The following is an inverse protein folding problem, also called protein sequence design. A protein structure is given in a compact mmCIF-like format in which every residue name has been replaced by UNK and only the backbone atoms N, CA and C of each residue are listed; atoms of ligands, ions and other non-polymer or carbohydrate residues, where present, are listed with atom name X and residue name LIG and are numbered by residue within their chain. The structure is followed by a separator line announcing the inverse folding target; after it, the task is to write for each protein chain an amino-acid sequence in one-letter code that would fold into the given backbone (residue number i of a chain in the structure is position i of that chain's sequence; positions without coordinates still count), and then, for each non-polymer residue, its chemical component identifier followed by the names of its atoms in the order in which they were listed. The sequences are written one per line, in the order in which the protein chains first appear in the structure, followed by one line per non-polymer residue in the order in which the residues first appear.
data_IF_745292924661
#
_entry.id   IF_745292924661
#
_cell.length_a   1.000
_cell.length_b   1.000
_cell.length_c   1.000
_cell.angle_alpha   90.00
_cell.angle_beta   90.00
_cell.angle_gamma   90.00
#
_symmetry.space_group_name_H-M   'P 1'
#
loop_
_entity.id
_entity.type
_entity.pdbx_description
1 polymer ?
#
# COMPACT_ATOMS: atom_id res chain seq x y z
N UNK A 1 -5.84 -36.85 -23.41
CA UNK A 1 -7.05 -36.34 -22.82
C UNK A 1 -7.13 -36.49 -21.11
N UNK A 2 -6.56 -37.63 -20.80
CA UNK A 2 -6.90 -37.67 -19.13
C UNK A 2 -5.67 -37.15 -18.38
N UNK A 3 -4.41 -36.98 -18.77
CA UNK A 3 -3.48 -36.56 -18.00
C UNK A 3 -3.66 -35.16 -18.10
N UNK A 4 -4.16 -34.20 -18.87
CA UNK A 4 -4.32 -33.03 -19.11
C UNK A 4 -5.23 -32.23 -17.76
N UNK A 5 -6.34 -33.32 -17.94
CA UNK A 5 -7.67 -33.11 -17.12
C UNK A 5 -6.96 -33.03 -15.92
N UNK A 6 -5.79 -34.45 -15.22
CA UNK A 6 -5.57 -34.50 -13.92
C UNK A 6 -4.19 -33.28 -13.51
N UNK A 7 -3.89 -32.51 -15.07
CA UNK A 7 -2.81 -31.23 -14.80
C UNK A 7 -3.98 -30.21 -13.92
N UNK A 8 -4.63 -30.03 -14.90
CA UNK A 8 -5.19 -28.98 -14.75
C UNK A 8 -6.51 -29.30 -13.30
N UNK A 9 -6.19 -30.14 -13.05
CA UNK A 9 -6.91 -30.35 -11.29
C UNK A 9 -6.17 -30.10 -10.57
N UNK A 10 -5.05 -30.38 -10.84
CA UNK A 10 -3.44 -30.07 -9.70
C UNK A 10 -3.25 -28.96 -9.83
N UNK A 11 -3.45 -27.93 -10.82
CA UNK A 11 -3.48 -26.76 -10.81
C UNK A 11 -3.97 -26.28 -9.47
N UNK A 12 -5.66 -26.27 -10.00
CA UNK A 12 -6.36 -25.53 -9.73
C UNK A 12 -6.43 -26.07 -7.61
N UNK A 13 -6.25 -26.75 -7.83
CA UNK A 13 -5.79 -27.27 -6.01
C UNK A 13 -4.47 -26.96 -5.60
N UNK A 14 -3.64 -26.28 -6.31
CA UNK A 14 -2.66 -26.04 -5.80
C UNK A 14 -2.69 -24.09 -5.68
N UNK A 15 -4.01 -23.70 -6.43
CA UNK A 15 -4.24 -21.97 -6.08
C UNK A 15 -4.96 -22.35 -4.99
N UNK A 16 -5.51 -23.15 -4.53
CA UNK A 16 -6.29 -23.24 -3.55
C UNK A 16 -5.82 -23.31 -1.93
N UNK A 17 -4.12 -23.96 -2.30
CA UNK A 17 -3.76 -24.08 -0.83
C UNK A 17 -1.86 -22.74 -0.53
N UNK A 18 -1.99 -21.75 -1.31
CA UNK A 18 -1.33 -20.65 -1.60
C UNK A 18 -1.86 -19.31 -1.67
N UNK A 19 -2.72 -19.36 -0.53
CA UNK A 19 -3.49 -18.31 0.41
C UNK A 19 -3.84 -18.80 1.54
N UNK A 20 -2.98 -19.35 2.81
CA UNK A 20 -3.88 -19.36 4.28
C UNK A 20 -4.05 -17.56 4.36
N UNK A 21 -5.06 -17.47 4.47
CA UNK A 21 -5.75 -16.01 5.28
C UNK A 21 -5.07 -16.08 6.63
N UNK A 22 -4.66 -15.16 7.10
CA UNK A 22 -3.97 -14.89 8.46
C UNK A 22 -4.91 -15.28 9.27
N UNK A 23 -4.79 -16.19 10.65
CA UNK A 23 -5.66 -16.66 11.31
C UNK A 23 -6.19 -15.27 12.42
N UNK A 24 -7.73 -15.55 12.10
CA UNK A 24 -8.57 -14.35 11.98
C UNK A 24 -7.94 -13.84 13.84
N UNK A 25 -7.77 -14.59 14.41
CA UNK A 25 -7.02 -14.04 15.93
C UNK A 25 -6.19 -13.19 15.67
N UNK A 26 -5.23 -13.32 15.16
CA UNK A 26 -4.18 -12.61 15.12
C UNK A 26 -4.64 -11.01 13.62
N UNK A 27 -6.03 -11.34 13.59
CA UNK A 27 -6.78 -10.12 12.80
C UNK A 27 -7.35 -9.44 13.50
N UNK A 28 -8.14 -9.93 14.68
CA UNK A 28 -8.78 -9.63 15.60
C UNK A 28 -7.63 -8.28 16.53
N UNK A 29 -6.47 -9.24 16.84
CA UNK A 29 -5.84 -8.58 17.67
C UNK A 29 -4.77 -7.80 17.48
N UNK A 30 -4.67 -7.43 15.97
CA UNK A 30 -4.07 -6.31 15.24
C UNK A 30 -4.83 -5.44 15.22
N UNK A 31 -6.80 -5.42 14.75
CA UNK A 31 -7.69 -4.88 14.92
C UNK A 31 -7.73 -3.71 15.89
N UNK A 32 -7.50 -4.23 17.18
CA UNK A 32 -7.25 -3.60 18.42
C UNK A 32 -5.84 -2.80 19.33
N UNK A 33 -5.14 -3.44 18.46
CA UNK A 33 -3.44 -3.10 19.07
C UNK A 33 -3.04 -1.66 18.37
N UNK A 34 -2.02 -0.71 19.27
CA UNK A 34 -1.76 0.63 18.82
C UNK A 34 -0.67 0.10 17.92
N UNK A 35 -0.61 0.38 16.85
CA UNK A 35 0.73 0.30 15.96
C UNK A 35 0.84 1.57 15.51
N UNK A 36 2.31 2.16 15.69
CA UNK A 36 2.85 3.37 15.26
C UNK A 36 4.25 3.19 14.47
N UNK A 37 4.66 1.81 14.56
CA UNK A 37 6.10 1.14 14.11
C UNK A 37 6.58 0.24 13.67
N UNK A 38 7.41 -0.40 12.86
CA UNK A 38 7.33 -1.71 12.29
C UNK A 38 7.67 -2.26 13.53
N UNK A 39 8.64 -1.74 14.77
CA UNK A 39 8.74 -2.63 15.70
C UNK A 39 7.70 -2.87 16.27
N UNK A 40 6.87 -1.87 16.37
CA UNK A 40 5.17 -2.50 17.26
C UNK A 40 4.87 -3.60 16.92
N UNK A 41 4.86 -3.68 15.49
CA UNK A 41 3.87 -5.10 14.42
C UNK A 41 5.29 -6.16 14.91
N UNK A 42 5.90 -5.43 14.90
CA UNK A 42 7.16 -7.02 14.78
C UNK A 42 6.83 -7.76 16.47
N UNK A 43 6.94 -6.55 17.09
CA UNK A 43 6.73 -7.40 18.82
C UNK A 43 5.16 -7.96 19.08
N UNK A 44 4.24 -7.76 18.13
CA UNK A 44 3.07 -8.15 18.04
C UNK A 44 2.71 -9.44 18.07
N UNK A 45 3.60 -10.17 16.98
CA UNK A 45 3.65 -10.59 15.70
C UNK A 45 4.53 -11.65 16.41
N UNK A 46 5.11 -11.17 17.40
CA UNK A 46 6.27 -12.21 18.46
C UNK A 46 7.40 -12.74 17.44
N UNK A 47 7.82 -12.21 16.63
CA UNK A 47 8.73 -12.00 15.19
C UNK A 47 10.23 -11.02 16.22
N UNK A 48 11.10 -11.80 16.63
CA UNK A 48 12.68 -11.18 16.78
C UNK A 48 12.78 -10.50 15.48
N UNK A 49 13.23 -9.78 15.17
CA UNK A 49 13.91 -8.66 14.38
C UNK A 49 14.12 -9.34 13.31
N UNK A 50 13.88 -9.32 11.76
CA UNK A 50 14.44 -10.68 11.21
C UNK A 50 15.67 -9.61 10.53
N UNK A 51 16.79 -9.86 10.80
CA UNK A 51 18.10 -8.96 10.41
C UNK A 51 17.89 -8.62 9.41
N UNK A 52 17.70 -7.50 8.84
CA UNK A 52 17.81 -6.51 7.65
C UNK A 52 18.88 -7.53 7.16
N UNK A 53 18.67 -8.46 6.46
CA UNK A 53 19.30 -8.91 5.40
C UNK A 53 19.14 -8.60 3.85
N UNK A 54 20.10 -6.93 3.87
CA UNK A 54 20.87 -6.30 3.24
C UNK A 54 21.30 -7.68 2.67
N UNK A 55 21.12 -8.44 1.45
CA UNK A 55 21.62 -9.64 0.51
C UNK A 55 22.78 -8.85 0.73
N UNK A 56 23.70 -9.76 2.11
CA UNK A 56 25.42 -10.02 1.77
C UNK A 56 25.46 -11.16 0.90
N UNK A 57 25.96 -11.21 -0.16
CA UNK A 57 26.33 -12.10 -1.24
C UNK A 57 27.40 -12.69 -0.24
N UNK A 58 26.82 -13.92 -0.22
CA UNK A 58 27.68 -15.13 0.60
C UNK A 58 28.76 -15.63 0.29
N UNK A 59 30.17 -15.16 0.37
CA UNK A 59 31.53 -15.34 0.27
C UNK A 59 31.15 -16.25 1.71
N UNK A 60 31.39 -17.72 1.72
CA UNK A 60 32.34 -18.90 2.54
C UNK A 60 31.81 -20.27 1.73
N UNK A 61 32.56 -20.38 0.98
CA UNK A 61 33.88 -21.75 1.23
C UNK A 61 33.44 -23.21 1.52
N UNK A 62 33.38 -23.82 0.98
CA UNK A 62 33.65 -25.45 1.08
C UNK A 62 34.77 -25.97 0.24
N UNK A 63 35.73 -26.63 0.34
CA UNK A 63 36.49 -27.34 -0.07
C UNK A 63 36.68 -28.45 -0.31
N UNK A 64 36.39 -29.40 -1.51
CA UNK A 64 36.97 -30.62 -2.08
C UNK A 64 37.08 -30.95 -3.20
N UNK A 65 38.56 -31.10 -3.12
CA UNK A 65 39.28 -31.74 -4.29
C UNK A 65 38.84 -33.01 -4.93
N UNK A 66 38.60 -32.90 -6.32
CA UNK A 66 38.96 -34.23 -7.32
C UNK A 66 39.29 -33.87 -8.44
N UNK A 67 40.21 -33.73 -9.26
CA UNK A 67 41.02 -33.94 -10.30
C UNK A 67 39.66 -33.96 -11.44
N UNK A 68 40.41 -33.05 -12.79
CA UNK A 68 40.86 -33.67 -13.78
C UNK A 68 40.74 -32.32 -14.96
N UNK A 69 42.04 -31.83 -15.31
CA UNK A 69 41.88 -31.24 -16.48
C UNK A 69 41.41 -30.24 -17.76
N UNK A 70 41.97 -29.25 -17.63
CA UNK A 70 41.95 -28.03 -19.00
C UNK A 70 42.00 -26.25 -18.78
N UNK A 71 43.28 -26.16 -19.10
CA UNK A 71 43.26 -25.08 -18.76
C UNK A 71 42.64 -23.66 -19.85
N UNK A 72 42.10 -22.21 -19.71
CA UNK A 72 42.55 -21.15 -20.67
C UNK A 72 42.26 -20.20 -19.62
N UNK A 73 42.86 -18.74 -20.24
CA UNK A 73 42.92 -17.54 -20.00
C UNK A 73 42.40 -16.44 -19.92
N UNK A 74 41.77 -15.69 -19.12
CA UNK A 74 41.48 -14.57 -18.96
C UNK A 74 40.99 -13.45 -17.62
N UNK A 75 42.57 -12.72 -17.32
CA UNK A 75 42.26 -11.54 -16.98
C UNK A 75 40.98 -10.49 -16.55
N UNK A 76 40.85 -10.60 -15.29
CA UNK A 76 40.21 -9.59 -13.83
C UNK A 76 40.44 -8.31 -14.62
N UNK A 77 39.94 -7.18 -15.06
CA UNK A 77 40.42 -5.52 -14.60
C UNK A 77 38.77 -5.47 -13.40
N UNK A 78 39.30 -5.51 -12.02
CA UNK A 78 38.38 -4.85 -10.84
C UNK A 78 38.17 -3.72 -11.03
N UNK A 79 37.04 -3.04 -11.67
CA UNK A 79 36.70 -2.12 -11.57
C UNK A 79 35.54 -2.17 -9.97
N UNK A 80 36.34 -1.74 -8.57
CA UNK A 80 35.75 -1.92 -7.53
C UNK A 80 34.54 -0.83 -6.79
N UNK A 81 33.34 -0.94 -8.08
CA UNK A 81 32.18 -0.02 -7.81
C UNK A 81 32.18 0.39 -6.58
N UNK A 82 32.23 1.52 -5.48
CA UNK A 82 32.02 1.85 -4.35
C UNK A 82 30.74 2.29 -4.03
N UNK A 83 29.76 1.20 -3.43
CA UNK A 83 28.10 1.61 -2.86
C UNK A 83 28.02 2.51 -2.11
N UNK A 84 26.92 3.71 -2.51
CA UNK A 84 27.10 4.45 -1.91
C UNK A 84 25.71 3.95 -0.88
N UNK A 85 25.88 3.84 0.16
CA UNK A 85 24.89 3.32 1.58
C UNK A 85 23.37 4.56 0.97
N UNK A 86 22.66 4.40 0.70
CA UNK A 86 21.21 4.61 0.67
C UNK A 86 20.62 4.66 2.16
N UNK A 87 20.31 5.66 2.74
CA UNK A 87 19.60 5.80 4.00
C UNK A 87 18.46 5.76 3.54
N UNK A 88 18.17 4.84 3.50
CA UNK A 88 16.34 4.44 3.30
C UNK A 88 15.13 4.79 4.65
N UNK A 89 14.69 5.60 4.29
CA UNK A 89 13.33 6.42 5.71
C UNK A 89 12.31 5.52 5.65
N UNK A 90 11.92 4.89 7.12
CA UNK A 90 10.66 4.44 7.79
C UNK A 90 9.74 4.82 7.10
N UNK A 91 8.92 4.00 6.56
CA UNK A 91 7.16 4.86 6.18
C UNK A 91 6.22 4.71 7.47
N UNK A 92 6.08 6.32 7.43
CA UNK A 92 5.35 6.47 8.80
C UNK A 92 3.63 6.03 8.35
N UNK A 93 2.96 5.43 9.16
CA UNK A 93 1.63 4.87 8.87
C UNK A 93 0.38 5.97 8.82
N UNK A 94 -0.20 6.17 7.74
CA UNK A 94 -1.33 7.11 7.63
C UNK A 94 -2.61 7.54 8.26
N UNK A 95 -2.03 7.43 9.70
CA UNK A 95 -3.31 6.99 11.14
C UNK A 95 -4.71 8.06 10.90
N UNK A 96 -5.99 6.61 10.62
CA UNK A 96 -7.07 7.01 10.72
C UNK A 96 -7.32 8.27 11.89
N UNK A 97 -7.62 9.98 10.87
CA UNK A 97 -8.25 10.86 11.59
C UNK A 97 -9.10 11.86 10.68
N UNK A 98 -9.50 12.64 11.28
CA UNK A 98 -10.41 14.02 10.75
C UNK A 98 -9.16 14.62 9.88
N UNK A 99 -8.92 14.80 8.63
CA UNK A 99 -8.01 15.76 8.01
C UNK A 99 -9.21 17.01 7.19
N UNK A 100 -8.63 17.97 7.01
CA UNK A 100 -9.18 18.90 5.47
C UNK A 100 -9.21 18.48 4.53
N UNK A 101 -10.48 17.73 3.45
CA UNK A 101 -10.54 17.51 2.32
C UNK A 101 -11.15 18.41 1.53
N UNK A 102 -10.77 18.76 0.06
CA UNK A 102 -11.65 19.61 -0.62
C UNK A 102 -13.00 18.80 -1.18
N UNK A 103 -13.90 19.40 -1.17
CA UNK A 103 -15.40 19.20 -1.67
C UNK A 103 -15.57 19.90 -3.06
N UNK A 104 -15.56 19.50 -3.96
CA UNK A 104 -16.31 19.78 -5.49
C UNK A 104 -17.84 20.05 -5.16
N UNK A 105 -18.55 21.24 -5.30
CA UNK A 105 -19.68 21.02 -5.14
C UNK A 105 -20.69 21.31 -6.69
N UNK A 106 -21.34 19.67 -6.87
CA UNK A 106 -22.15 19.50 -7.62
C UNK A 106 -22.69 19.92 -8.29
N UNK A 107 -22.68 20.73 -9.71
CA UNK A 107 -23.67 21.27 -10.50
C UNK A 107 -24.85 20.99 -10.37
N UNK A 108 -25.53 19.99 -10.63
CA UNK A 108 -27.03 19.14 -10.12
C UNK A 108 -27.57 19.24 -8.66
N UNK A 109 -26.29 19.34 -7.79
CA UNK A 109 -27.07 19.83 -5.89
C UNK A 109 -27.77 20.98 -6.27
N UNK A 110 -26.91 21.99 -7.29
CA UNK A 110 -27.33 23.92 -7.23
C UNK A 110 -28.63 24.13 -8.14
N UNK A 111 -28.35 23.53 -9.43
CA UNK A 111 -29.21 23.63 -10.53
C UNK A 111 -29.21 22.51 -11.49
N UNK A 112 -30.22 21.57 -11.64
CA UNK A 112 -30.24 20.06 -12.51
C UNK A 112 -30.86 20.53 -14.15
N UNK A 113 -30.92 21.79 -13.98
CA UNK A 113 -31.97 22.14 -15.29
C UNK A 113 -31.02 22.74 -15.90
N UNK A 114 -29.76 23.98 -15.73
CA UNK A 114 -29.06 24.48 -16.69
C UNK A 114 -27.56 23.94 -16.49
N UNK A 115 -26.87 24.33 -17.80
CA UNK A 115 -25.38 23.86 -17.76
C UNK A 115 -24.70 25.46 -18.18
N UNK A 116 -25.20 26.42 -18.16
CA UNK A 116 -24.84 27.82 -18.57
C UNK A 116 -24.89 28.59 -17.01
N UNK A 117 -24.38 28.08 -15.96
CA UNK A 117 -23.73 28.65 -14.94
C UNK A 117 -22.34 28.30 -14.26
N UNK A 118 -21.85 29.42 -13.38
CA UNK A 118 -20.45 29.55 -12.80
C UNK A 118 -21.26 29.24 -11.44
N UNK A 119 -20.67 28.03 -10.93
CA UNK A 119 -20.62 28.09 -8.92
C UNK A 119 -19.29 28.87 -8.85
N UNK A 120 -19.44 29.99 -7.67
CA UNK A 120 -18.56 30.45 -7.36
C UNK A 120 -18.68 30.53 -5.57
N UNK A 121 -17.82 29.64 -4.85
CA UNK A 121 -16.61 29.19 -4.71
C UNK A 121 -17.31 27.63 -5.63
N UNK A 122 -15.97 26.86 -6.11
CA UNK A 122 -16.28 25.42 -7.12
C UNK A 122 -16.25 24.75 -5.95
N UNK A 123 -15.02 25.00 -5.01
CA UNK A 123 -15.14 23.76 -3.91
C UNK A 123 -14.51 24.87 -2.31
N UNK A 124 -14.78 23.91 -1.86
CA UNK A 124 -15.10 23.99 0.06
C UNK A 124 -13.89 23.40 0.70
N UNK A 125 -13.61 23.75 1.54
CA UNK A 125 -13.22 22.79 2.46
C UNK A 125 -13.90 22.07 3.79
N UNK A 126 -13.92 20.99 3.63
CA UNK A 126 -14.52 19.84 4.81
C UNK A 126 -13.63 18.84 5.36
N UNK A 127 -14.29 18.71 6.67
CA UNK A 127 -13.28 17.66 7.61
C UNK A 127 -14.04 16.33 7.20
N UNK A 128 -13.42 15.17 6.61
CA UNK A 128 -13.59 14.32 6.74
C UNK A 128 -12.38 13.02 7.30
N UNK A 129 -12.80 12.00 7.94
CA UNK A 129 -12.38 10.87 8.12
C UNK A 129 -11.07 10.43 7.07
N UNK A 130 -10.14 10.48 7.20
CA UNK A 130 -8.91 9.55 6.19
C UNK A 130 -8.03 8.95 7.12
N UNK A 131 -7.34 8.01 6.20
CA UNK A 131 -5.85 7.32 7.05
C UNK A 131 -6.69 5.24 6.49
N UNK A 132 -5.45 4.75 7.57
CA UNK A 132 -5.90 3.65 7.44
C UNK A 132 -6.04 2.82 8.79
N UNK A 133 -6.69 1.95 8.87
CA UNK A 133 -6.21 0.73 10.16
C UNK A 133 -5.44 -0.19 10.05
N UNK A 134 -4.88 -0.78 11.04
CA UNK A 134 -4.22 -1.65 11.21
C UNK A 134 -4.21 -2.75 10.01
N UNK A 135 -5.72 -3.56 9.67
CA UNK A 135 -6.21 -4.39 9.05
C UNK A 135 -7.02 -4.14 7.75
N UNK A 136 -6.97 -4.68 6.93
CA UNK A 136 -7.88 -4.07 5.41
C UNK A 136 -9.56 -4.37 5.92
N UNK A 137 -9.83 -5.41 6.88
CA UNK A 137 -10.93 -5.41 7.15
C UNK A 137 -12.08 -4.80 8.24
N UNK A 138 -10.81 -3.44 8.90
CA UNK A 138 -11.42 -2.07 9.18
C UNK A 138 -11.67 -0.92 8.19
N UNK A 139 -12.73 -0.11 8.49
CA UNK A 139 -12.88 0.97 7.73
C UNK A 139 -12.33 2.35 8.80
N UNK A 140 -11.88 3.06 8.44
CA UNK A 140 -11.86 4.62 8.74
C UNK A 140 -13.48 5.27 8.59
N UNK A 141 -14.17 5.01 9.59
CA UNK A 141 -15.41 5.60 9.70
C UNK A 141 -15.59 7.00 11.14
N UNK A 142 -16.35 8.23 10.37
CA UNK A 142 -16.41 9.23 11.17
C UNK A 142 -17.51 8.99 12.43
N UNK A 143 -17.24 9.16 13.50
CA UNK A 143 -17.94 8.56 14.78
C UNK A 143 -19.07 9.80 14.92
N UNK A 144 -18.89 11.05 14.60
CA UNK A 144 -19.52 12.33 14.58
C UNK A 144 -19.50 13.00 13.40
N UNK A 145 -20.86 13.66 12.74
CA UNK A 145 -21.02 13.80 12.15
C UNK A 145 -21.48 15.43 11.79
N UNK A 146 -21.00 16.83 11.50
CA UNK A 146 -21.67 17.61 11.80
C UNK A 146 -21.96 17.96 10.26
N UNK A 147 -23.32 18.77 10.15
CA UNK A 147 -24.24 18.94 8.70
C UNK A 147 -23.64 20.60 9.24
N UNK A 148 -23.37 21.80 8.07
CA UNK A 148 -23.47 23.12 8.01
C UNK A 148 -23.97 23.09 6.52
N UNK A 149 -24.85 24.50 6.57
CA UNK A 149 -25.16 24.86 5.60
C UNK A 149 -24.78 26.04 4.83
N UNK A 150 -24.07 25.98 3.30
CA UNK A 150 -23.01 27.28 2.99
C UNK A 150 -24.30 27.96 2.11
N UNK A 151 -23.85 28.83 2.16
CA UNK A 151 -24.12 30.00 0.67
C UNK A 151 -23.35 29.91 -0.47
N UNK A 152 -23.78 29.43 -1.47
CA UNK A 152 -22.45 29.57 -2.51
C UNK A 152 -23.63 30.41 -3.95
N UNK A 153 -22.59 31.30 -4.84
CA UNK A 153 -23.33 32.39 -5.46
C UNK A 153 -23.05 31.42 -6.28
N UNK A 154 -23.94 31.37 -7.75
CA UNK A 154 -24.26 30.41 -9.46
C UNK A 154 -24.50 32.74 -10.03
N UNK A 155 -23.60 32.27 -11.11
CA UNK A 155 -23.55 33.25 -12.22
C UNK A 155 -23.51 32.83 -13.61
N UNK A 156 -25.18 32.64 -13.56
CA UNK A 156 -25.59 32.56 -15.39
C UNK A 156 -25.19 33.18 -16.32
N UNK A 157 -24.61 32.64 -17.21
CA UNK A 157 -24.24 33.14 -18.34
C UNK A 157 -25.38 32.69 -19.34
N UNK A 158 -26.05 33.69 -19.72
CA UNK A 158 -26.97 34.07 -20.42
C UNK A 158 -26.28 34.24 -22.31
N UNK A 159 -26.20 33.35 -22.79
CA UNK A 159 -25.71 33.25 -24.22
C UNK A 159 -26.68 34.16 -24.91
N UNK A 160 -27.03 35.40 -24.89
CA UNK A 160 -27.38 36.22 -26.03
C UNK A 160 -26.63 36.21 -26.76
N UNK A 161 -25.90 35.46 -27.78
CA UNK A 161 -25.71 35.97 -29.34
C UNK A 161 -26.92 35.22 -30.58
#
# INVERSE_FOLDING_TARGET
AVYHILAGYLCVLRTVAQESPLPQELLERLSRSEIRSISDLQRLLEIDSVENEVIEETKHSYHKDFSHSFPDLKRAHTHTRHRRSTVVEEALPAVCKVRTAIYEIPRSQVDPTSANFIIWPPCVEVKRCTGCCNTSNMRCQAARKHYRTVKVAFCCFSLYM
#
